data_IF_802601533597
#
_entry.id   IF_802601533597
#
_cell.length_a   1.000
_cell.length_b   1.000
_cell.length_c   1.000
_cell.angle_alpha   90.00
_cell.angle_beta   90.00
_cell.angle_gamma   90.00
#
_symmetry.space_group_name_H-M   'P 1'
#
loop_
_entity.id
_entity.type
_entity.pdbx_description
1 polymer ?
#
# COMPACT_ATOMS: atom_id res chain seq x y z
N UNK A 1 14.53 -25.81 56.50
CA UNK A 1 15.03 -26.24 54.96
C UNK A 1 13.76 -25.51 54.25
N UNK A 2 13.44 -24.71 53.76
CA UNK A 2 12.28 -23.81 53.05
C UNK A 2 12.55 -24.11 51.58
N UNK A 3 11.79 -25.02 50.89
CA UNK A 3 11.52 -25.45 49.91
C UNK A 3 10.82 -23.92 48.60
N UNK A 4 11.66 -23.05 48.30
CA UNK A 4 11.04 -22.14 47.39
C UNK A 4 10.40 -22.52 46.49
N UNK A 5 8.77 -23.24 46.18
CA UNK A 5 8.73 -24.19 45.05
C UNK A 5 8.09 -22.49 43.79
N UNK A 6 9.60 -22.71 42.85
CA UNK A 6 9.26 -21.14 41.52
C UNK A 6 8.33 -22.09 41.05
N UNK A 7 7.03 -20.54 41.11
CA UNK A 7 6.20 -20.74 40.13
C UNK A 7 6.31 -20.77 38.43
N UNK A 8 6.85 -21.43 37.91
CA UNK A 8 7.04 -20.67 36.21
C UNK A 8 5.68 -20.26 35.68
N UNK A 9 5.29 -18.84 35.70
CA UNK A 9 4.23 -18.29 34.49
C UNK A 9 4.64 -18.35 33.17
N UNK A 10 4.20 -19.77 33.02
CA UNK A 10 4.07 -20.03 31.53
C UNK A 10 2.91 -19.07 30.82
N UNK A 11 3.23 -18.31 29.74
CA UNK A 11 2.75 -17.72 29.04
C UNK A 11 1.42 -19.01 28.25
N UNK A 12 0.49 -18.71 28.65
CA UNK A 12 -0.86 -19.32 28.14
C UNK A 12 -0.82 -19.49 26.79
N UNK A 13 0.25 -20.15 25.99
CA UNK A 13 -0.25 -20.25 23.93
C UNK A 13 -1.35 -20.63 23.88
N UNK A 14 -2.63 -20.17 23.47
CA UNK A 14 -3.88 -20.73 23.30
C UNK A 14 -3.69 -21.51 22.23
N UNK A 15 -4.19 -22.73 22.53
CA UNK A 15 -4.79 -23.61 21.46
C UNK A 15 -5.20 -23.26 19.83
N UNK A 16 -5.54 -24.06 18.84
CA UNK A 16 -5.97 -23.68 17.53
C UNK A 16 -7.59 -24.18 17.83
N UNK A 17 -8.25 -23.34 17.60
CA UNK A 17 -9.92 -23.73 17.67
C UNK A 17 -9.45 -24.54 16.18
N UNK A 18 -10.87 -26.38 16.85
CA UNK A 18 -10.47 -26.66 15.59
C UNK A 18 -12.40 -27.00 15.74
N UNK A 19 -12.81 -26.88 14.64
CA UNK A 19 -14.83 -27.22 14.35
C UNK A 19 -14.77 -28.28 13.39
N UNK A 20 -15.14 -29.61 13.38
CA UNK A 20 -15.96 -30.63 12.46
C UNK A 20 -17.07 -30.03 11.76
N UNK A 21 -16.86 -29.68 10.34
CA UNK A 21 -17.81 -29.38 9.62
C UNK A 21 -18.27 -30.27 8.79
N UNK A 22 -19.75 -30.66 8.01
CA UNK A 22 -20.25 -31.24 7.46
C UNK A 22 -19.59 -30.93 5.99
N UNK A 23 -19.87 -31.47 5.11
CA UNK A 23 -19.13 -31.14 3.37
C UNK A 23 -20.09 -29.94 2.71
N UNK A 24 -21.44 -29.70 3.41
CA UNK A 24 -22.49 -28.90 2.95
C UNK A 24 -21.95 -27.77 3.78
N UNK A 25 -21.49 -27.65 5.01
CA UNK A 25 -21.16 -26.68 5.85
C UNK A 25 -19.70 -25.87 5.37
N UNK A 26 -18.93 -26.84 5.14
CA UNK A 26 -17.82 -26.47 4.57
C UNK A 26 -17.70 -25.66 3.20
N UNK A 27 -18.88 -26.16 2.12
CA UNK A 27 -18.90 -25.37 0.67
C UNK A 27 -19.41 -24.14 1.26
N UNK A 28 -20.40 -23.65 2.26
CA UNK A 28 -21.73 -22.31 1.90
C UNK A 28 -20.06 -21.76 2.57
N UNK A 29 -19.46 -22.39 3.87
CA UNK A 29 -17.85 -21.44 4.60
C UNK A 29 -17.25 -20.50 3.46
N UNK A 30 -16.87 -21.85 2.29
CA UNK A 30 -15.88 -21.62 1.44
C UNK A 30 -16.65 -20.39 0.59
N UNK A 31 -17.84 -20.41 -0.26
CA UNK A 31 -18.48 -19.73 -0.32
C UNK A 31 -18.61 -18.23 -0.22
N UNK A 32 -19.51 -18.29 1.36
CA UNK A 32 -19.22 -16.89 1.85
C UNK A 32 -17.67 -16.24 2.49
N UNK A 33 -17.06 -17.05 2.41
CA UNK A 33 -15.63 -16.36 2.49
C UNK A 33 -15.02 -15.69 1.32
N UNK A 34 -16.11 -15.80 0.17
CA UNK A 34 -15.21 -15.16 -1.18
C UNK A 34 -13.56 -15.10 -1.17
N UNK A 35 -12.86 -13.33 -0.99
CA UNK A 35 -12.32 -13.08 -1.45
C UNK A 35 -11.00 -12.89 0.38
N UNK A 36 -11.76 -13.43 0.98
CA UNK A 36 -11.30 -13.65 2.63
C UNK A 36 -10.88 -15.31 2.90
N UNK A 37 -9.70 -14.85 3.75
CA UNK A 37 -9.31 -16.01 4.49
C UNK A 37 -10.42 -16.96 5.17
N UNK A 38 -10.45 -18.12 5.31
CA UNK A 38 -11.07 -19.14 5.66
C UNK A 38 -11.39 -18.27 7.37
N UNK A 39 -10.25 -18.46 7.80
CA UNK A 39 -10.04 -18.04 9.12
C UNK A 39 -10.41 -16.70 9.42
N UNK A 40 -10.14 -15.58 8.54
CA UNK A 40 -10.95 -14.62 8.95
C UNK A 40 -12.28 -14.37 8.68
N UNK A 41 -12.37 -15.18 7.98
CA UNK A 41 -14.31 -15.46 7.52
C UNK A 41 -14.77 -15.82 8.72
N UNK A 42 -14.90 -17.25 9.12
CA UNK A 42 -15.18 -17.81 10.47
C UNK A 42 -14.72 -16.88 12.06
N UNK A 43 -14.00 -16.42 11.82
CA UNK A 43 -13.72 -15.15 13.10
C UNK A 43 -14.91 -13.79 12.89
N UNK A 44 -15.04 -13.51 11.72
CA UNK A 44 -15.70 -12.35 11.49
C UNK A 44 -17.63 -13.16 11.71
N UNK A 45 -17.54 -14.13 11.14
CA UNK A 45 -19.19 -14.86 12.00
C UNK A 45 -18.82 -15.20 13.70
N UNK A 46 -17.85 -15.56 14.02
CA UNK A 46 -17.88 -16.03 15.24
C UNK A 46 -17.95 -14.50 16.28
N UNK A 47 -17.33 -13.33 15.91
CA UNK A 47 -17.00 -12.34 16.76
C UNK A 47 -17.74 -10.96 16.36
N UNK A 48 -18.43 -11.08 15.47
CA UNK A 48 -19.48 -9.75 14.62
C UNK A 48 -18.76 -8.52 14.07
N UNK A 49 -18.14 -7.55 15.45
CA UNK A 49 -17.41 -6.50 15.36
C UNK A 49 -16.81 -6.43 16.82
N UNK A 50 -16.30 -7.30 17.52
CA UNK A 50 -15.74 -7.03 18.41
C UNK A 50 -14.20 -7.35 19.16
N UNK A 51 -13.20 -7.81 17.94
CA UNK A 51 -12.43 -7.92 17.69
C UNK A 51 -11.68 -7.22 16.71
N UNK A 52 -10.33 -5.96 17.74
CA UNK A 52 -9.37 -5.46 16.51
C UNK A 52 -8.80 -6.31 15.50
N UNK A 53 -9.33 -5.60 14.32
CA UNK A 53 -8.99 -6.78 12.96
C UNK A 53 -7.73 -6.55 12.98
N UNK A 54 -6.34 -8.02 13.24
CA UNK A 54 -5.64 -7.89 12.72
C UNK A 54 -4.96 -7.48 11.83
N UNK A 55 -3.65 -6.86 11.91
CA UNK A 55 -3.48 -6.11 10.86
C UNK A 55 -3.26 -6.65 8.97
N UNK A 56 -3.71 -6.73 8.36
CA UNK A 56 -3.93 -7.53 7.26
C UNK A 56 -2.61 -7.72 7.07
N UNK A 57 -2.34 -9.23 6.69
CA UNK A 57 -1.40 -9.57 5.99
C UNK A 57 -1.06 -8.44 4.87
N UNK A 58 -0.34 -7.55 4.22
CA UNK A 58 0.08 -6.91 3.22
C UNK A 58 -0.05 -7.82 2.26
N UNK A 59 -1.04 -7.56 1.38
CA UNK A 59 -1.06 -8.75 -0.33
C UNK A 59 0.19 -8.41 -0.85
N UNK A 60 1.10 -9.79 -1.19
CA UNK A 60 2.41 -9.32 -1.79
C UNK A 60 1.09 -8.55 -3.34
N UNK A 61 2.46 -7.65 -3.31
CA UNK A 61 2.33 -6.93 -5.11
C UNK A 61 2.14 -7.76 -6.14
N UNK A 62 1.20 -7.38 -7.23
CA UNK A 62 1.22 -8.37 -8.52
C UNK A 62 2.79 -7.90 -9.20
N UNK A 63 3.51 -9.11 -10.22
CA UNK A 63 3.99 -8.58 -10.86
C UNK A 63 3.95 -7.53 -11.39
N UNK A 64 3.02 -7.02 -12.09
CA UNK A 64 2.56 -5.91 -12.74
C UNK A 64 2.94 -4.40 -11.70
N UNK A 65 2.44 -4.80 -10.18
CA UNK A 65 2.76 -3.56 -9.57
C UNK A 65 3.80 -3.28 -9.22
N UNK A 66 4.80 -4.04 -9.19
CA UNK A 66 6.45 -4.42 -8.38
C UNK A 66 7.14 -3.60 -9.63
N UNK A 67 6.51 -4.00 -11.29
CA UNK A 67 7.20 -3.42 -12.28
C UNK A 67 6.95 -1.99 -12.42
N UNK A 68 5.65 -1.68 -12.16
CA UNK A 68 5.25 -0.57 -12.41
C UNK A 68 5.74 0.15 -11.36
N UNK A 69 6.18 0.34 -10.12
CA UNK A 69 6.93 0.88 -8.89
C UNK A 69 8.45 0.82 -9.14
N UNK A 70 8.82 0.04 -9.83
CA UNK A 70 10.44 0.55 -10.16
C UNK A 70 10.55 1.21 -11.02
N UNK A 71 9.55 1.10 -12.06
CA UNK A 71 9.90 2.00 -13.18
C UNK A 71 9.68 3.53 -12.73
N UNK A 72 8.70 3.62 -11.47
CA UNK A 72 8.66 4.91 -11.26
C UNK A 72 9.47 5.40 -10.14
N UNK A 73 10.33 4.54 -9.41
CA UNK A 73 12.11 4.33 -8.63
C UNK A 73 12.83 5.22 -9.56
N UNK A 74 12.68 4.75 -10.79
CA UNK A 74 14.03 4.99 -11.96
C UNK A 74 13.40 6.58 -12.58
N UNK A 75 12.41 6.86 -12.46
CA UNK A 75 11.45 8.14 -13.31
C UNK A 75 11.60 9.38 -12.02
N UNK A 76 11.73 8.36 -10.89
CA UNK A 76 11.79 9.78 -10.01
C UNK A 76 13.51 10.06 -9.60
N UNK A 77 13.98 9.12 -9.64
CA UNK A 77 15.78 9.46 -9.93
C UNK A 77 16.27 9.63 -10.87
N UNK A 78 15.50 10.38 -11.56
CA UNK A 78 15.82 11.40 -13.16
C UNK A 78 15.38 12.68 -13.10
N UNK A 79 14.75 12.89 -11.39
CA UNK A 79 14.48 14.59 -11.14
C UNK A 79 14.13 15.41 -11.92
N UNK A 80 13.47 14.58 -13.05
CA UNK A 80 12.73 15.31 -14.40
C UNK A 80 12.03 16.80 -13.68
N UNK A 81 10.98 16.40 -13.02
CA UNK A 81 10.47 17.70 -12.56
C UNK A 81 10.85 18.94 -11.70
N UNK A 82 12.25 18.51 -11.06
CA UNK A 82 12.94 19.41 -10.42
C UNK A 82 13.98 20.07 -10.98
N UNK A 83 14.45 19.39 -12.48
CA UNK A 83 15.35 20.27 -13.48
C UNK A 83 14.22 21.06 -14.01
N UNK A 84 13.31 20.87 -14.07
CA UNK A 84 12.27 20.99 -14.95
C UNK A 84 11.70 22.57 -14.42
N UNK A 85 11.07 22.53 -13.22
CA UNK A 85 11.10 23.37 -12.29
C UNK A 85 12.19 24.68 -11.75
N UNK A 86 13.33 24.22 -11.74
CA UNK A 86 14.90 24.88 -12.32
C UNK A 86 14.84 26.08 -13.67
N UNK A 87 14.40 25.47 -14.38
CA UNK A 87 14.31 25.96 -16.07
C UNK A 87 13.14 27.15 -15.79
N UNK A 88 12.07 26.76 -14.84
CA UNK A 88 10.78 27.98 -15.13
C UNK A 88 11.33 28.38 -14.45
N UNK A 89 11.80 28.29 -13.46
CA UNK A 89 12.43 29.73 -12.17
C UNK A 89 13.28 30.40 -13.17
N UNK A 90 14.65 29.82 -13.84
CA UNK A 90 15.39 30.55 -14.05
C UNK A 90 14.77 31.66 -15.50
N UNK A 91 13.95 31.15 -15.99
CA UNK A 91 12.99 31.84 -16.95
C UNK A 91 11.82 33.08 -16.49
N UNK A 92 11.59 32.64 -15.38
CA UNK A 92 10.69 33.46 -14.49
C UNK A 92 11.64 34.86 -13.90
N UNK A 93 12.69 34.00 -13.44
CA UNK A 93 13.51 34.99 -12.81
C UNK A 93 14.53 36.20 -14.04
N UNK A 94 14.16 35.70 -15.38
CA UNK A 94 15.02 36.21 -16.48
C UNK A 94 16.45 36.16 -16.88
N UNK A 95 16.95 34.95 -16.06
CA UNK A 95 18.02 34.58 -16.03
C UNK A 95 18.46 33.49 -17.36
N UNK A 96 17.31 33.07 -17.86
CA UNK A 96 16.84 32.76 -19.14
C UNK A 96 16.66 33.55 -19.97
N UNK A 97 17.16 34.10 -20.98
CA UNK A 97 16.18 34.85 -22.11
C UNK A 97 15.79 34.03 -23.19
N UNK A 98 14.77 34.30 -22.94
CA UNK A 98 13.34 33.05 -23.87
C UNK A 98 12.48 33.89 -24.69
N UNK A 99 11.95 33.82 -25.80
CA UNK A 99 10.31 34.51 -26.03
C UNK A 99 9.48 34.17 -25.47
N UNK A 100 8.64 35.07 -25.35
CA UNK A 100 7.69 35.35 -24.54
C UNK A 100 6.82 33.70 -25.19
N UNK A 101 6.37 33.43 -26.03
CA UNK A 101 5.71 32.57 -26.96
C UNK A 101 6.45 30.92 -26.00
N UNK A 102 7.68 30.93 -26.35
CA UNK A 102 8.53 29.74 -25.61
C UNK A 102 8.44 29.69 -24.39
N UNK A 103 8.58 30.30 -23.53
CA UNK A 103 8.12 30.93 -21.95
C UNK A 103 7.16 30.40 -21.37
N UNK A 104 6.18 30.46 -22.30
CA UNK A 104 4.68 29.41 -21.81
C UNK A 104 4.80 27.99 -22.47
N UNK A 105 4.88 27.64 -23.66
CA UNK A 105 5.12 26.70 -23.99
C UNK A 105 5.86 25.80 -22.61
N UNK A 106 7.46 26.19 -22.41
CA UNK A 106 7.95 25.81 -21.18
C UNK A 106 7.09 25.33 -19.95
N UNK A 107 6.77 26.18 -19.85
CA UNK A 107 5.44 26.24 -18.54
C UNK A 107 4.59 25.64 -18.54
N UNK A 108 3.82 25.45 -19.82
CA UNK A 108 2.79 24.17 -20.11
C UNK A 108 3.65 22.77 -19.99
N UNK A 109 4.50 22.41 -20.60
CA UNK A 109 5.48 20.86 -20.23
C UNK A 109 5.45 21.23 -18.97
N UNK A 110 5.90 21.98 -18.27
CA UNK A 110 6.25 21.40 -16.60
C UNK A 110 4.75 20.93 -16.10
N UNK A 111 3.56 21.72 -16.25
CA UNK A 111 2.35 21.34 -16.20
C UNK A 111 2.32 19.74 -16.30
N UNK A 112 2.31 19.53 -17.80
CA UNK A 112 2.06 18.46 -17.84
C UNK A 112 2.77 17.25 -17.22
N UNK A 113 4.18 17.41 -16.94
CA UNK A 113 5.12 16.48 -16.18
C UNK A 113 4.34 16.50 -15.22
N UNK A 114 4.21 17.59 -13.95
CA UNK A 114 3.54 17.16 -13.09
C UNK A 114 2.14 16.63 -13.11
N UNK A 115 1.57 16.67 -13.75
CA UNK A 115 -0.03 16.07 -13.85
C UNK A 115 0.04 14.16 -13.93
N UNK A 116 1.35 14.18 -15.01
CA UNK A 116 1.31 12.61 -15.38
C UNK A 116 1.95 12.03 -13.73
N UNK A 117 3.28 13.03 -13.29
CA UNK A 117 3.22 12.10 -12.33
C UNK A 117 2.49 12.30 -11.46
N UNK A 118 1.78 13.26 -11.26
CA UNK A 118 0.64 13.51 -9.63
C UNK A 118 -0.13 12.05 -10.10
N UNK A 119 -0.69 11.73 -11.17
CA UNK A 119 -2.02 10.88 -11.50
C UNK A 119 -1.15 9.94 -11.23
N UNK A 120 -0.14 9.31 -11.74
CA UNK A 120 0.51 8.17 -11.38
C UNK A 120 1.04 7.31 -9.97
N UNK A 121 1.52 8.69 -9.27
CA UNK A 121 1.15 8.21 -7.92
C UNK A 121 -0.16 7.91 -7.05
N UNK A 122 -0.96 8.64 -7.46
CA UNK A 122 -2.40 8.66 -7.03
C UNK A 122 -3.00 7.32 -7.10
N UNK A 123 -3.06 6.56 -8.67
CA UNK A 123 -3.65 5.22 -9.55
C UNK A 123 -2.62 3.97 -8.50
N UNK A 124 -1.63 4.43 -8.00
CA UNK A 124 -0.91 3.64 -6.62
C UNK A 124 -1.37 3.53 -5.55
N UNK A 125 -2.06 4.32 -5.42
CA UNK A 125 -2.47 4.37 -3.84
C UNK A 125 -1.18 4.98 -2.44
N UNK A 126 -0.15 5.64 -2.89
CA UNK A 126 0.99 6.49 -2.40
C UNK A 126 0.43 7.65 -1.76
N UNK A 127 -0.94 8.08 -2.09
CA UNK A 127 -1.27 9.54 -1.63
C UNK A 127 -1.58 9.95 -0.34
#
# INVERSE_FOLDING_TARGET
>A
MTNTQTQTNRAIILSPFTVRLTDEEWVRLRQDAANKSLSDHARWCLFEKDVTKRRKQSRLASIEEVQVAQLLGELKRTRMANNLNQLAKAVNSGLLILPEDDKAVLLLACAHIYEMRHSLVKALGQA
#
